data_IF_095115918411
#
_entry.id   IF_095115918411
#
_cell.length_a   1.000
_cell.length_b   1.000
_cell.length_c   1.000
_cell.angle_alpha   90.00
_cell.angle_beta   90.00
_cell.angle_gamma   90.00
#
_symmetry.space_group_name_H-M   'P 1'
#
loop_
_entity.id
_entity.type
_entity.pdbx_description
1 polymer ?
#
# COMPACT_ATOMS: atom_id res chain seq x y z
N UNK A 1 45.04 -50.83 23.37
CA UNK A 1 45.91 -50.20 22.47
C UNK A 1 44.91 -49.24 21.77
N UNK A 2 45.43 -47.92 22.48
CA UNK A 2 45.62 -46.47 22.15
C UNK A 2 44.45 -46.01 21.15
N UNK A 3 43.36 -45.78 22.12
CA UNK A 3 42.28 -44.54 21.53
C UNK A 3 42.81 -43.23 20.78
N UNK A 4 41.52 -42.77 20.11
CA UNK A 4 41.81 -41.37 19.39
C UNK A 4 40.70 -40.71 19.72
N UNK A 5 40.27 -40.09 20.36
CA UNK A 5 39.39 -38.78 20.68
C UNK A 5 39.13 -38.40 19.21
N UNK A 6 38.01 -38.07 18.36
CA UNK A 6 38.05 -37.00 17.76
C UNK A 6 36.67 -36.03 18.22
N UNK A 7 37.05 -34.92 18.68
CA UNK A 7 36.52 -33.97 19.28
C UNK A 7 35.84 -33.53 17.92
N UNK A 8 34.48 -33.25 17.88
CA UNK A 8 34.07 -32.44 16.86
C UNK A 8 33.50 -31.43 17.44
N UNK A 9 33.95 -30.11 17.38
CA UNK A 9 33.52 -28.86 17.39
C UNK A 9 32.51 -28.33 17.63
N UNK A 10 31.64 -28.22 18.00
CA UNK A 10 30.17 -27.38 18.10
C UNK A 10 30.31 -26.52 17.55
N UNK A 11 29.70 -25.96 16.41
CA UNK A 11 29.58 -25.06 15.45
C UNK A 11 28.24 -24.98 15.94
N UNK A 12 28.15 -23.97 17.02
CA UNK A 12 26.22 -23.10 16.95
C UNK A 12 26.16 -22.20 15.41
N UNK A 13 25.25 -22.45 14.75
CA UNK A 13 24.74 -21.50 13.60
C UNK A 13 23.76 -20.93 14.37
N UNK A 14 23.98 -20.11 14.94
CA UNK A 14 23.04 -18.45 15.37
C UNK A 14 22.41 -18.45 13.48
N UNK A 15 21.22 -19.23 13.79
CA UNK A 15 20.25 -19.17 12.96
C UNK A 15 19.72 -17.12 12.94
N UNK A 16 19.91 -16.71 12.74
CA UNK A 16 19.59 -15.21 12.23
C UNK A 16 18.34 -14.96 11.37
N UNK A 17 16.75 -15.44 12.19
CA UNK A 17 15.62 -15.53 11.74
C UNK A 17 15.68 -13.63 11.05
N UNK A 18 16.13 -13.70 10.37
CA UNK A 18 15.29 -12.64 9.34
C UNK A 18 13.86 -12.76 9.10
N UNK A 19 13.43 -11.96 10.00
CA UNK A 19 11.90 -11.65 9.74
C UNK A 19 11.67 -10.69 8.81
N UNK A 20 11.31 -10.82 7.83
CA UNK A 20 10.35 -9.86 6.18
C UNK A 20 10.20 -8.45 7.44
N UNK A 21 10.63 -7.50 7.22
CA UNK A 21 10.13 -6.42 7.18
C UNK A 21 8.85 -6.67 6.50
N UNK A 22 7.36 -6.63 7.34
CA UNK A 22 6.09 -6.42 6.83
C UNK A 22 6.32 -4.92 5.59
N UNK A 23 6.61 -5.18 4.24
CA UNK A 23 6.32 -4.50 3.95
C UNK A 23 4.45 -3.65 3.87
N UNK A 24 4.28 -2.97 4.58
CA UNK A 24 3.65 -1.97 4.90
C UNK A 24 3.38 -1.38 3.64
N UNK A 25 2.45 -1.82 2.56
CA UNK A 25 2.91 -0.79 1.55
C UNK A 25 1.72 0.51 1.57
N UNK A 26 2.80 1.53 2.57
CA UNK A 26 2.68 2.87 2.70
C UNK A 26 2.57 3.06 0.79
N UNK A 27 2.01 3.30 0.30
CA UNK A 27 1.82 4.11 -1.51
C UNK A 27 2.30 5.35 -0.57
N UNK A 28 3.72 5.15 -0.93
CA UNK A 28 5.00 6.20 -0.73
C UNK A 28 4.33 7.65 -1.51
N UNK A 29 3.82 8.25 -0.87
CA UNK A 29 3.61 9.88 -1.62
C UNK A 29 4.57 10.21 -2.88
N UNK A 30 4.64 10.20 -3.63
CA UNK A 30 6.11 9.99 -4.76
C UNK A 30 6.32 11.88 -4.49
N UNK A 31 7.73 11.68 -5.77
CA UNK A 31 7.89 13.16 -4.88
C UNK A 31 7.38 14.49 -6.04
N UNK A 32 6.41 14.12 -6.52
CA UNK A 32 5.27 15.10 -6.73
C UNK A 32 4.62 15.97 -5.68
N UNK A 33 4.18 14.54 -4.62
CA UNK A 33 3.23 15.14 -3.54
C UNK A 33 3.71 15.61 -2.00
N UNK A 34 5.55 15.30 -2.49
CA UNK A 34 6.31 16.15 -1.18
C UNK A 34 6.39 17.17 -1.71
N UNK A 35 6.70 17.76 -2.51
CA UNK A 35 6.66 19.64 -2.90
C UNK A 35 5.12 19.98 -1.81
N UNK A 36 4.24 19.38 -2.55
CA UNK A 36 3.32 20.02 -2.20
C UNK A 36 2.72 19.76 -0.42
N UNK A 37 3.55 18.65 0.33
CA UNK A 37 2.89 18.34 1.25
C UNK A 37 3.68 19.36 2.17
N UNK A 38 5.03 19.67 1.65
CA UNK A 38 5.83 20.54 2.53
C UNK A 38 4.65 22.06 2.83
N UNK A 39 4.37 22.44 0.99
CA UNK A 39 3.43 23.24 1.10
C UNK A 39 2.72 23.87 1.73
N UNK A 40 1.83 22.84 1.48
CA UNK A 40 0.27 22.68 2.22
C UNK A 40 -0.18 22.02 3.78
N UNK A 41 1.35 20.94 3.96
CA UNK A 41 0.99 20.63 5.30
C UNK A 41 2.51 20.83 6.39
N UNK A 42 2.71 21.83 6.23
CA UNK A 42 3.59 22.31 7.57
C UNK A 42 3.45 22.12 8.56
N UNK A 43 4.90 20.75 9.30
CA UNK A 43 4.49 20.17 10.61
C UNK A 43 4.30 18.91 10.86
N UNK A 44 3.30 19.00 9.68
CA UNK A 44 2.34 16.76 9.81
C UNK A 44 3.68 16.24 9.48
N UNK A 45 3.63 15.46 10.55
CA UNK A 45 4.60 14.24 10.38
C UNK A 45 3.92 13.35 9.39
N UNK A 46 5.16 12.86 9.07
CA UNK A 46 4.43 11.52 7.78
C UNK A 46 4.24 10.00 9.01
N UNK A 47 3.46 9.40 8.45
CA UNK A 47 2.51 8.29 9.27
C UNK A 47 1.47 8.10 9.20
N UNK A 48 0.86 6.62 9.33
CA UNK A 48 -0.43 6.67 9.62
C UNK A 48 -1.26 7.59 8.64
N UNK A 49 -1.13 8.04 7.50
CA UNK A 49 -2.22 8.63 6.80
C UNK A 49 -2.15 9.96 6.95
N UNK A 50 -1.81 10.56 7.91
CA UNK A 50 -1.65 12.34 8.35
C UNK A 50 -1.86 13.44 7.10
N UNK A 51 -0.65 13.11 5.99
CA UNK A 51 -0.45 13.72 5.04
C UNK A 51 -0.89 13.44 4.36
N UNK A 52 -1.33 12.46 3.71
CA UNK A 52 -2.71 11.74 2.90
C UNK A 52 -3.95 12.93 2.97
N UNK A 53 -4.36 12.59 4.38
CA UNK A 53 -5.31 13.61 5.03
C UNK A 53 -5.40 14.89 4.77
N UNK A 54 -4.37 15.08 5.28
CA UNK A 54 -4.14 16.79 4.91
C UNK A 54 -4.12 17.12 3.69
N UNK A 55 -3.28 16.92 2.84
CA UNK A 55 -3.52 16.74 1.35
C UNK A 55 -4.95 16.60 0.57
N UNK A 56 -5.83 16.09 1.10
CA UNK A 56 -7.41 15.71 0.73
C UNK A 56 -8.11 17.12 1.27
N UNK A 57 -7.61 17.99 2.62
CA UNK A 57 -8.29 19.27 2.48
C UNK A 57 -7.60 20.20 1.93
N UNK A 58 -6.03 20.31 1.51
CA UNK A 58 -6.09 21.25 0.16
C UNK A 58 -5.85 20.80 -1.33
N UNK A 59 -6.63 20.22 -2.07
CA UNK A 59 -7.34 19.48 -3.18
C UNK A 59 -6.87 20.09 -4.14
N UNK A 60 -7.92 21.48 -3.67
CA UNK A 60 -7.67 22.02 -4.80
C UNK A 60 -6.10 22.82 -5.14
N UNK A 61 -5.26 22.94 -4.83
CA UNK A 61 -3.97 23.79 -4.51
C UNK A 61 -2.91 23.17 -4.55
N UNK A 62 -3.02 21.43 -4.68
CA UNK A 62 -2.50 20.87 -4.89
C UNK A 62 -1.78 21.12 -6.69
N UNK A 63 -0.33 19.90 -7.02
CA UNK A 63 0.07 19.87 -8.50
C UNK A 63 -1.01 18.87 -9.32
N UNK A 64 -1.42 18.83 -10.55
CA UNK A 64 -1.84 18.09 -11.05
C UNK A 64 -1.64 16.42 -10.97
N UNK A 65 0.06 16.57 -11.11
CA UNK A 65 0.57 15.06 -10.73
C UNK A 65 -0.02 14.82 -8.95
N UNK A 66 0.56 15.40 -7.93
CA UNK A 66 -0.10 15.05 -6.63
C UNK A 66 -1.50 14.92 -6.71
N UNK A 67 -2.91 15.60 -7.52
CA UNK A 67 -3.93 15.26 -7.05
C UNK A 67 -3.91 13.56 -7.88
N UNK A 68 -3.88 13.48 -8.91
CA UNK A 68 -3.98 11.82 -9.53
C UNK A 68 -3.19 10.91 -8.47
N UNK A 69 -2.29 10.89 -8.14
CA UNK A 69 -1.37 10.09 -6.88
C UNK A 69 -2.35 9.89 -5.47
N UNK A 70 -3.44 11.11 -5.01
CA UNK A 70 -3.73 11.10 -4.40
C UNK A 70 -5.23 10.26 -4.67
N UNK A 71 -5.59 10.92 -5.71
CA UNK A 71 -6.93 9.97 -6.20
C UNK A 71 -6.50 8.38 -6.09
N UNK A 72 -5.83 8.28 -6.72
CA UNK A 72 -5.51 6.97 -6.69
C UNK A 72 -5.52 6.35 -5.71
N UNK A 73 -4.45 6.84 -4.63
CA UNK A 73 -3.94 6.26 -3.12
C UNK A 73 -5.53 6.14 -2.32
N UNK A 74 -6.44 6.95 -2.55
CA UNK A 74 -7.70 7.08 -2.00
C UNK A 74 -8.75 5.88 -2.49
N UNK A 75 -8.45 5.77 -3.93
CA UNK A 75 -9.71 4.88 -4.21
C UNK A 75 -9.00 3.27 -3.90
N UNK A 76 -7.72 3.25 -3.89
CA UNK A 76 -7.07 1.81 -3.47
C UNK A 76 -7.69 1.52 -1.35
N UNK A 77 -7.78 3.20 -0.78
CA UNK A 77 -8.44 2.65 0.26
C UNK A 77 -9.70 2.32 0.87
N UNK A 78 -10.27 2.87 -0.10
CA UNK A 78 -11.82 3.10 -0.20
C UNK A 78 -12.10 1.26 -0.27
N UNK A 79 -11.80 0.71 -1.04
CA UNK A 79 -11.70 -1.00 -1.56
C UNK A 79 -11.23 -1.98 -0.76
N UNK A 80 -10.16 -1.57 -0.18
CA UNK A 80 -9.18 -2.38 0.98
C UNK A 80 -10.20 -3.40 1.56
N UNK A 81 -11.03 -2.93 2.15
CA UNK A 81 -11.80 -4.51 3.17
C UNK A 81 -12.40 -5.03 1.99
N UNK A 82 -13.11 -4.41 1.34
CA UNK A 82 -13.91 -5.26 0.11
C UNK A 82 -13.04 -6.31 -0.29
N UNK A 83 -11.84 -6.06 -1.46
CA UNK A 83 -11.21 -6.97 -1.14
C UNK A 83 -10.40 -7.67 -0.77
N UNK A 84 -10.12 -7.87 0.92
CA UNK A 84 -9.84 -8.78 1.75
C UNK A 84 -11.22 -9.52 1.64
N UNK A 85 -12.40 -9.31 1.48
CA UNK A 85 -13.32 -10.01 1.83
C UNK A 85 -13.78 -10.72 0.40
N UNK A 86 -13.45 -10.27 -0.47
CA UNK A 86 -14.30 -11.05 -2.02
C UNK A 86 -13.06 -11.41 -2.96
N UNK A 87 -11.98 -11.18 -2.97
CA UNK A 87 -10.68 -11.48 -3.55
C UNK A 87 -9.12 -11.70 -2.57
N UNK A 88 -9.78 -12.48 -1.61
CA UNK A 88 -8.31 -12.53 -0.86
C UNK A 88 -7.60 -13.40 -1.17
N UNK A 89 -7.90 -14.14 -2.10
CA UNK A 89 -7.12 -15.39 -3.16
C UNK A 89 -6.16 -14.73 -3.80
N UNK A 90 -6.30 -13.43 -4.59
CA UNK A 90 -6.22 -12.92 -5.72
C UNK A 90 -4.48 -12.14 -4.98
N UNK A 91 -3.90 -12.01 -5.88
CA UNK A 91 -2.77 -11.40 -5.49
C UNK A 91 -2.88 -9.90 -6.51
N UNK A 92 -2.52 -8.77 -5.66
CA UNK A 92 -2.01 -7.63 -6.76
C UNK A 92 -1.23 -7.31 -7.83
N UNK A 93 -1.77 -7.48 -8.88
CA UNK A 93 -1.19 -7.07 -10.25
C UNK A 93 -1.45 -7.44 -11.13
N UNK A 94 -0.95 -7.12 -12.43
CA UNK A 94 -1.44 -7.63 -13.63
C UNK A 94 -3.12 -7.47 -14.12
N UNK A 95 -3.74 -6.42 -13.19
CA UNK A 95 -5.72 -6.28 -13.22
C UNK A 95 -6.26 -6.80 -12.32
N UNK A 96 -5.67 -8.39 -11.89
CA UNK A 96 -6.42 -9.19 -11.55
C UNK A 96 -7.58 -8.89 -10.40
N UNK A 97 -6.86 -8.18 -9.46
CA UNK A 97 -7.57 -7.32 -8.40
C UNK A 97 -8.87 -6.94 -8.71
N UNK A 98 -8.56 -5.93 -9.80
CA UNK A 98 -9.38 -5.16 -10.30
C UNK A 98 -10.48 -6.05 -11.09
N UNK A 99 -9.86 -6.86 -12.02
CA UNK A 99 -11.21 -7.39 -13.02
C UNK A 99 -11.99 -8.86 -11.55
N UNK A 100 -11.52 -9.41 -10.63
CA UNK A 100 -11.85 -9.95 -9.41
C UNK A 100 -13.06 -8.45 -8.60
N UNK A 101 -13.00 -7.30 -8.48
CA UNK A 101 -13.42 -6.64 -8.06
C UNK A 101 -14.59 -5.83 -8.55
N UNK A 102 -14.28 -6.10 -10.09
CA UNK A 102 -15.38 -5.70 -11.12
C UNK A 102 -16.27 -7.11 -11.41
N UNK A 103 -16.32 -8.56 -10.54
CA UNK A 103 -17.04 -9.49 -10.77
C UNK A 103 -17.86 -8.96 -9.55
N UNK A 104 -17.15 -8.16 -8.49
CA UNK A 104 -18.21 -8.47 -7.39
C UNK A 104 -18.48 -7.14 -6.96
N UNK A 105 -18.92 -6.14 -8.17
CA UNK A 105 -19.30 -4.59 -8.21
C UNK A 105 -20.65 -4.60 -7.46
N UNK A 106 -21.41 -5.62 -7.42
CA UNK A 106 -22.76 -5.28 -6.87
C UNK A 106 -22.83 -5.39 -5.26
N UNK A 107 -21.78 -6.33 -4.81
CA UNK A 107 -21.20 -6.60 -3.47
C UNK A 107 -20.67 -6.12 -2.41
N UNK A 108 -19.97 -5.33 -3.22
CA UNK A 108 -18.48 -4.14 -3.03
C UNK A 108 -19.01 -2.85 -2.17
N UNK A 109 -18.91 -2.31 -1.28
CA UNK A 109 -19.37 -1.14 -0.41
C UNK A 109 -19.83 0.24 -1.58
N UNK A 110 -20.54 1.09 -1.15
CA UNK A 110 -20.58 2.46 -2.24
C UNK A 110 -19.42 2.75 -2.25
N UNK A 111 -18.87 3.07 -1.11
CA UNK A 111 -17.41 3.90 -1.40
C UNK A 111 -16.51 3.37 -2.27
N UNK A 112 -16.13 1.71 -2.42
CA UNK A 112 -15.48 1.23 -3.57
C UNK A 112 -16.03 1.11 -4.89
N UNK A 113 -17.53 1.08 -4.72
CA UNK A 113 -18.15 1.54 -6.34
C UNK A 113 -18.00 2.64 -7.08
N UNK A 114 -17.68 3.76 -6.25
CA UNK A 114 -17.64 5.33 -6.47
C UNK A 114 -16.05 5.08 -6.77
N UNK A 115 -15.12 4.84 -6.23
CA UNK A 115 -13.77 4.64 -6.65
C UNK A 115 -13.24 3.74 -7.41
N UNK A 116 -13.86 2.74 -8.26
CA UNK A 116 -13.97 2.15 -9.39
C UNK A 116 -14.55 2.73 -10.33
N UNK A 117 -15.48 3.37 -10.21
CA UNK A 117 -16.23 4.52 -11.18
C UNK A 117 -15.04 6.10 -11.65
N UNK A 118 -14.45 6.38 -10.65
CA UNK A 118 -13.75 7.21 -10.63
C UNK A 118 -12.02 6.91 -11.10
N UNK A 119 -12.09 5.40 -10.71
CA UNK A 119 -10.73 4.72 -11.70
C UNK A 119 -10.85 4.68 -13.15
N UNK A 120 -11.94 4.33 -13.69
CA UNK A 120 -12.68 4.20 -14.96
C UNK A 120 -12.66 4.80 -15.59
N UNK A 121 -13.11 6.49 -14.98
CA UNK A 121 -13.15 7.66 -15.57
C UNK A 121 -12.02 8.81 -16.03
N UNK A 122 -10.36 8.32 -15.06
CA UNK A 122 -9.55 8.93 -15.42
C UNK A 122 -8.43 7.88 -16.17
N UNK A 123 -9.11 6.83 -17.18
CA UNK A 123 -7.79 6.39 -18.27
C UNK A 123 -8.61 6.86 -19.21
N UNK A 124 -9.01 7.80 -19.69
CA UNK A 124 -9.20 8.37 -20.85
C UNK A 124 -8.06 9.78 -21.34
#
# INVERSE_FOLDING_TARGET
MTARIAVFSSLCLAAMLLLPASMASSVELTGACLKDAKAQCPGVQAGGGKIRDCLKTHITDLSDECKEVLVKAINVKACADDAKKFCADVQAGGGALEACMKSHVADVSDACKVAMANAAAGED
#
